data_IF_384149124563
#
_entry.id   IF_384149124563
#
_cell.length_a   1.000
_cell.length_b   1.000
_cell.length_c   1.000
_cell.angle_alpha   90.00
_cell.angle_beta   90.00
_cell.angle_gamma   90.00
#
_symmetry.space_group_name_H-M   'P 1'
#
loop_
_entity.id
_entity.type
_entity.pdbx_description
1 polymer ?
#
# COMPACT_ATOMS: atom_id res chain seq x y z
N UNK A 1 -3.81 -13.70 -18.06
CA UNK A 1 -4.86 -12.60 -17.52
C UNK A 1 -4.39 -11.29 -17.69
N UNK A 2 -5.67 -10.29 -17.76
CA UNK A 2 -5.73 -9.32 -17.28
C UNK A 2 -6.10 -8.62 -16.46
N UNK A 3 -6.47 -7.00 -15.87
CA UNK A 3 -6.49 -6.86 -14.68
C UNK A 3 -8.03 -6.82 -14.61
N UNK A 4 -8.91 -6.63 -15.44
CA UNK A 4 -10.36 -6.90 -15.55
C UNK A 4 -10.92 -8.16 -15.50
N UNK A 5 -10.56 -8.92 -15.78
CA UNK A 5 -10.90 -10.65 -15.80
C UNK A 5 -10.31 -10.88 -14.31
N UNK A 6 -9.21 -10.77 -13.99
CA UNK A 6 -9.45 -10.90 -12.24
C UNK A 6 -9.99 -10.35 -11.36
N UNK A 7 -10.52 -8.81 -11.77
CA UNK A 7 -11.79 -7.96 -10.73
C UNK A 7 -12.98 -9.12 -11.28
N UNK A 8 -13.42 -9.44 -12.44
CA UNK A 8 -14.77 -10.40 -12.64
C UNK A 8 -14.27 -11.59 -11.62
N UNK A 9 -13.53 -12.31 -11.63
CA UNK A 9 -13.03 -13.30 -11.31
C UNK A 9 -13.40 -13.47 -9.65
N UNK A 10 -12.81 -12.30 -8.92
CA UNK A 10 -13.38 -11.92 -7.71
C UNK A 10 -14.77 -11.29 -7.16
N UNK A 11 -15.39 -10.77 -8.10
CA UNK A 11 -16.52 -9.86 -7.80
C UNK A 11 -17.68 -11.55 -7.48
N UNK A 12 -17.40 -12.49 -8.90
CA UNK A 12 -17.77 -13.86 -8.70
C UNK A 12 -18.07 -14.69 -7.69
N UNK A 13 -16.44 -14.47 -6.93
CA UNK A 13 -16.23 -15.28 -5.82
C UNK A 13 -16.74 -14.94 -4.68
N UNK A 14 -17.41 -13.37 -4.89
CA UNK A 14 -18.47 -12.60 -3.97
C UNK A 14 -19.52 -12.33 -4.37
N UNK A 15 -20.22 -13.16 -5.23
CA UNK A 15 -21.27 -13.22 -5.52
C UNK A 15 -22.08 -11.88 -6.03
N UNK A 16 -20.86 -11.45 -6.28
CA UNK A 16 -21.37 -9.61 -6.60
C UNK A 16 -21.55 -9.29 -8.30
N UNK A 17 -21.63 -10.59 -9.31
CA UNK A 17 -22.07 -10.32 -10.69
C UNK A 17 -23.64 -10.90 -10.64
N UNK A 18 -23.94 -10.12 -11.91
CA UNK A 18 -25.49 -10.40 -12.10
C UNK A 18 -25.53 -11.91 -12.41
N UNK A 19 -26.75 -12.55 -12.29
CA UNK A 19 -26.86 -13.86 -12.84
C UNK A 19 -26.77 -14.66 -14.39
N UNK A 20 -26.46 -13.61 -15.18
CA UNK A 20 -26.22 -13.39 -16.96
C UNK A 20 -24.93 -13.87 -16.79
N UNK A 21 -23.83 -12.76 -16.06
CA UNK A 21 -22.87 -12.63 -16.49
C UNK A 21 -21.85 -13.99 -15.14
N UNK A 22 -22.69 -14.52 -14.41
CA UNK A 22 -22.15 -15.68 -13.31
C UNK A 22 -21.77 -17.00 -14.42
N UNK A 23 -23.02 -16.95 -15.30
CA UNK A 23 -23.09 -18.51 -16.34
C UNK A 23 -21.68 -18.11 -17.50
N UNK A 24 -21.37 -16.64 -17.70
CA UNK A 24 -20.67 -16.71 -18.87
C UNK A 24 -18.97 -16.81 -17.99
N UNK A 25 -19.19 -16.30 -17.07
CA UNK A 25 -17.63 -16.76 -16.08
C UNK A 25 -17.57 -18.34 -15.65
N UNK A 26 -18.74 -18.97 -15.67
CA UNK A 26 -18.43 -20.28 -15.49
C UNK A 26 -18.05 -20.87 -16.23
N UNK A 27 -18.93 -20.57 -17.85
CA UNK A 27 -18.39 -20.91 -18.84
C UNK A 27 -16.70 -20.92 -19.29
N UNK A 28 -16.28 -19.74 -18.65
CA UNK A 28 -14.81 -19.47 -19.43
C UNK A 28 -14.46 -20.27 -18.16
N UNK A 29 -14.53 -20.26 -16.96
CA UNK A 29 -13.79 -21.05 -16.26
C UNK A 29 -13.61 -22.89 -16.48
N UNK A 30 -15.01 -23.06 -17.27
CA UNK A 30 -14.92 -24.12 -17.78
C UNK A 30 -13.53 -24.44 -19.25
N UNK A 31 -13.07 -23.75 -19.71
CA UNK A 31 -12.93 -23.36 -20.44
C UNK A 31 -11.21 -22.97 -20.80
N UNK A 32 -10.58 -22.12 -19.43
CA UNK A 32 -9.82 -21.47 -19.52
C UNK A 32 -9.14 -22.27 -18.09
N UNK A 33 -8.16 -23.00 -18.29
CA UNK A 33 -7.08 -23.84 -17.04
C UNK A 33 -6.47 -22.49 -16.92
N UNK A 34 -5.66 -21.25 -16.94
CA UNK A 34 -5.37 -20.09 -16.07
C UNK A 34 -6.55 -19.70 -15.79
N UNK A 35 -7.63 -19.12 -15.76
CA UNK A 35 -8.34 -19.05 -15.24
C UNK A 35 -9.24 -19.65 -13.90
N UNK A 36 -9.14 -20.85 -14.58
CA UNK A 36 -9.31 -21.87 -13.03
C UNK A 36 -8.88 -21.98 -11.87
N UNK A 37 -7.29 -22.02 -12.22
CA UNK A 37 -5.79 -22.01 -11.40
C UNK A 37 -6.24 -20.80 -10.34
N UNK A 38 -6.27 -19.86 -11.27
CA UNK A 38 -6.72 -18.02 -10.35
C UNK A 38 -8.01 -18.53 -9.48
N UNK A 39 -8.69 -18.59 -10.02
CA UNK A 39 -10.31 -18.70 -9.40
C UNK A 39 -10.04 -20.11 -8.04
N UNK A 40 -9.54 -20.95 -8.00
CA UNK A 40 -8.90 -21.89 -7.02
C UNK A 40 -8.09 -21.30 -5.96
N UNK A 41 -7.47 -20.73 -6.31
CA UNK A 41 -5.94 -19.56 -5.62
C UNK A 41 -6.82 -18.80 -4.76
N UNK A 42 -7.69 -17.86 -5.22
CA UNK A 42 -8.65 -16.98 -4.96
C UNK A 42 -9.85 -17.83 -3.75
N UNK A 43 -10.18 -18.79 -4.46
CA UNK A 43 -11.14 -19.65 -3.26
C UNK A 43 -10.40 -19.95 -1.79
N UNK A 44 -9.23 -20.42 -2.05
CA UNK A 44 -8.18 -21.32 -0.66
C UNK A 44 -7.81 -20.10 0.13
N UNK A 45 -7.48 -18.52 -0.56
CA UNK A 45 -7.39 -17.34 0.43
C UNK A 45 -8.36 -17.01 1.01
N UNK A 46 -9.23 -17.07 0.58
CA UNK A 46 -10.59 -16.42 0.99
C UNK A 46 -11.19 -17.47 2.07
N UNK A 47 -10.98 -18.82 1.86
CA UNK A 47 -11.21 -19.81 3.15
C UNK A 47 -10.13 -19.47 4.62
N UNK A 48 -8.96 -19.46 3.85
CA UNK A 48 -7.86 -19.76 4.82
C UNK A 48 -8.07 -17.89 5.80
N UNK A 49 -8.36 -16.93 4.87
CA UNK A 49 -8.69 -15.61 5.83
C UNK A 49 -9.77 -15.92 6.58
N UNK A 50 -11.19 -16.35 6.10
CA UNK A 50 -12.23 -16.84 6.92
C UNK A 50 -11.54 -17.41 8.31
N UNK A 51 -11.16 -18.07 8.24
CA UNK A 51 -10.74 -19.36 9.53
C UNK A 51 -9.67 -18.76 10.19
N UNK A 52 -9.03 -17.15 10.04
CA UNK A 52 -7.92 -16.61 10.47
C UNK A 52 -8.30 -15.30 11.23
N UNK A 53 -9.73 -14.91 10.56
CA UNK A 53 -9.97 -13.24 11.76
C UNK A 53 -10.70 -13.35 12.90
N UNK A 54 -9.07 -12.48 13.58
CA UNK A 54 -9.23 -12.02 14.74
C UNK A 54 -10.85 -11.39 15.38
N UNK A 55 -11.56 -12.04 15.65
CA UNK A 55 -12.66 -11.40 16.29
C UNK A 55 -12.67 -10.73 17.49
N UNK A 56 -12.09 -9.73 17.30
CA UNK A 56 -11.42 -8.06 18.05
C UNK A 56 -12.87 -7.75 18.97
N UNK A 57 -13.32 -8.20 20.06
CA UNK A 57 -14.62 -7.66 20.51
C UNK A 57 -14.17 -6.29 21.36
N UNK A 58 -14.59 -4.78 21.13
CA UNK A 58 -14.49 -4.25 22.07
C UNK A 58 -15.78 -3.98 22.92
N UNK A 59 -15.04 -3.77 24.34
CA UNK A 59 -15.88 -4.15 25.17
C UNK A 59 -16.99 -2.68 25.47
N UNK A 60 -16.67 -1.23 24.81
CA UNK A 60 -17.71 -0.60 24.90
C UNK A 60 -18.33 -0.58 23.35
N UNK A 61 -19.51 0.70 23.50
CA UNK A 61 -20.60 0.63 22.77
C UNK A 61 -19.77 1.43 21.50
N UNK A 62 -20.58 1.06 20.57
CA UNK A 62 -19.97 1.17 19.06
C UNK A 62 -19.54 3.12 18.99
N UNK A 63 -20.97 3.93 19.52
CA UNK A 63 -20.83 5.30 19.46
C UNK A 63 -19.80 5.81 20.56
N UNK A 64 -19.38 5.27 21.54
CA UNK A 64 -18.66 5.24 22.83
C UNK A 64 -17.00 5.25 22.39
N UNK A 65 -16.73 4.21 21.34
CA UNK A 65 -15.80 3.76 21.01
C UNK A 65 -15.24 5.17 19.72
N UNK A 66 -16.78 5.12 18.97
CA UNK A 66 -16.07 5.95 17.66
C UNK A 66 -16.40 7.54 18.50
N UNK A 67 -16.83 7.86 19.15
CA UNK A 67 -17.03 9.18 19.89
C UNK A 67 -15.16 9.70 20.55
N UNK A 68 -14.02 8.69 20.62
CA UNK A 68 -12.92 8.88 21.29
C UNK A 68 -11.92 9.08 19.99
N UNK A 69 -12.35 8.21 18.79
CA UNK A 69 -11.68 8.22 17.55
C UNK A 69 -11.99 9.91 17.18
N UNK A 70 -12.99 10.21 17.36
CA UNK A 70 -13.48 11.78 16.43
C UNK A 70 -13.06 13.01 17.75
N UNK A 71 -12.79 12.91 19.24
CA UNK A 71 -12.21 13.83 19.71
C UNK A 71 -10.63 13.60 19.21
N UNK A 72 -10.23 12.28 19.55
CA UNK A 72 -8.99 11.84 19.27
C UNK A 72 -7.86 13.01 17.76
N UNK A 73 -9.24 13.16 16.70
CA UNK A 73 -8.90 13.49 15.51
C UNK A 73 -9.13 14.87 15.54
N UNK A 74 -10.27 15.46 16.49
CA UNK A 74 -10.61 17.21 16.77
C UNK A 74 -9.09 17.75 17.67
N UNK A 75 -8.93 16.86 18.39
CA UNK A 75 -7.42 17.39 19.33
C UNK A 75 -6.06 16.88 18.81
N UNK A 76 -5.76 16.66 17.85
CA UNK A 76 -5.03 16.17 17.22
C UNK A 76 -3.97 17.43 16.38
N UNK A 77 -2.67 17.92 17.00
CA UNK A 77 -2.66 19.48 16.58
C UNK A 77 -2.11 19.05 14.57
N UNK A 78 -2.85 19.85 14.11
CA UNK A 78 -2.63 19.97 12.51
C UNK A 78 -0.80 19.95 12.61
N UNK A 79 -0.64 18.46 11.69
CA UNK A 79 0.73 18.55 11.38
C UNK A 79 1.35 19.73 10.69
N UNK A 80 2.10 20.98 11.58
CA UNK A 80 3.12 21.68 10.62
C UNK A 80 4.13 21.36 9.68
N UNK A 81 3.73 21.83 8.19
CA UNK A 81 4.95 21.09 7.80
C UNK A 81 6.01 21.75 8.19
N UNK A 82 6.88 20.79 9.07
CA UNK A 82 8.47 21.06 9.23
C UNK A 82 9.09 21.73 8.18
N UNK A 83 8.97 22.97 7.82
CA UNK A 83 10.11 24.10 6.66
C UNK A 83 11.48 23.81 7.05
N UNK A 84 11.93 22.69 6.42
CA UNK A 84 13.39 22.32 6.54
C UNK A 84 14.00 23.88 6.35
N UNK A 85 15.07 24.26 6.55
CA UNK A 85 15.70 25.45 6.94
C UNK A 85 15.93 25.95 5.45
N UNK A 86 15.86 27.31 5.25
CA UNK A 86 16.85 27.32 3.82
C UNK A 86 18.00 26.95 3.66
N UNK A 87 18.79 27.45 4.46
CA UNK A 87 20.02 26.92 4.19
C UNK A 87 20.39 25.51 4.30
N UNK A 88 19.83 24.30 4.37
CA UNK A 88 19.62 23.03 4.26
C UNK A 88 19.48 23.15 2.58
N UNK A 89 18.62 23.62 1.89
CA UNK A 89 18.36 23.72 0.20
C UNK A 89 19.52 24.10 -0.17
N UNK A 90 20.84 24.85 0.47
CA UNK A 90 21.89 25.54 0.10
C UNK A 90 22.93 24.34 0.12
N UNK A 91 22.98 23.52 1.85
CA UNK A 91 23.77 22.76 2.51
C UNK A 91 23.67 21.44 1.68
N UNK A 92 22.92 21.05 1.43
CA UNK A 92 22.60 19.52 0.98
C UNK A 92 22.83 19.08 -0.61
N UNK A 93 23.43 20.16 -1.20
CA UNK A 93 24.08 19.84 -2.79
C UNK A 93 25.65 19.82 -2.35
N UNK A 94 25.85 20.64 -1.73
CA UNK A 94 27.49 20.06 -1.44
C UNK A 94 27.57 19.14 -0.15
N UNK A 95 26.85 18.85 0.59
CA UNK A 95 27.44 17.52 1.41
C UNK A 95 27.18 16.16 0.32
N UNK A 96 26.10 16.27 -0.50
CA UNK A 96 26.15 15.39 -1.49
C UNK A 96 27.17 15.04 -1.83
N UNK A 97 27.52 16.29 -2.79
CA UNK A 97 28.94 16.35 -3.71
C UNK A 97 29.92 15.66 -2.86
N UNK A 98 30.25 15.73 -1.50
CA UNK A 98 31.36 15.85 -0.69
C UNK A 98 31.20 14.17 -0.47
N UNK A 99 30.31 13.84 -0.21
CA UNK A 99 30.03 12.36 -0.10
C UNK A 99 30.07 10.84 -0.95
N UNK A 100 29.74 11.91 -1.78
CA UNK A 100 29.94 11.11 -3.64
C UNK A 100 31.62 11.22 -3.60
N UNK A 101 32.55 12.37 -3.19
CA UNK A 101 33.97 12.52 -3.70
C UNK A 101 34.47 11.51 -2.58
N UNK A 102 33.67 11.73 -1.32
CA UNK A 102 34.55 10.86 -0.55
C UNK A 102 34.52 9.12 -0.63
N UNK A 103 33.11 8.65 -1.56
CA UNK A 103 32.90 7.41 -1.92
C UNK A 103 33.75 7.24 -3.12
N UNK A 104 34.16 8.06 -3.65
CA UNK A 104 35.27 7.75 -4.63
C UNK A 104 36.15 7.41 -4.22
N UNK A 105 36.90 8.34 -3.52
CA UNK A 105 38.10 8.69 -2.71
C UNK A 105 38.40 7.03 -2.00
N UNK A 106 37.31 6.34 -1.48
CA UNK A 106 38.00 5.42 -0.54
C UNK A 106 38.04 4.20 -1.75
N UNK A 107 36.53 4.15 -2.94
CA UNK A 107 36.98 3.15 -3.90
C UNK A 107 38.07 2.77 -4.48
N UNK A 108 38.58 4.15 -4.65
CA UNK A 108 40.47 4.03 -5.19
C UNK A 108 41.64 4.12 -4.55
N UNK A 109 41.30 3.72 -3.08
CA UNK A 109 42.14 3.61 -2.03
C UNK A 109 42.31 2.82 -1.45
N UNK A 110 41.00 1.70 -0.69
CA UNK A 110 40.62 0.79 -0.27
C UNK A 110 39.67 -0.57 -1.17
N UNK A 111 40.58 -1.88 -1.43
CA UNK A 111 40.25 -2.77 -1.30
C UNK A 111 38.66 -3.28 -0.33
N UNK A 112 37.37 -2.72 -1.19
CA UNK A 112 35.69 -2.40 0.03
C UNK A 112 35.95 -3.99 -0.39
N UNK A 113 34.95 -4.80 0.74
CA UNK A 113 34.56 -5.93 1.34
C UNK A 113 33.00 -5.67 0.70
N UNK A 114 32.62 -5.77 0.03
CA UNK A 114 31.30 -5.88 -0.84
C UNK A 114 30.12 -5.28 0.29
N UNK A 115 30.25 -3.92 0.33
CA UNK A 115 28.60 -2.87 0.93
C UNK A 115 27.67 -3.40 0.83
N UNK A 116 26.97 -4.14 1.28
CA UNK A 116 25.19 -4.70 1.09
C UNK A 116 24.81 -3.37 1.85
N UNK A 117 24.52 -2.36 1.29
CA UNK A 117 23.55 -0.97 1.15
C UNK A 117 22.34 -1.30 1.96
N UNK A 118 22.33 -1.30 2.78
CA UNK A 118 20.66 -1.98 3.34
C UNK A 118 20.00 -0.47 2.82
N UNK A 119 19.30 -0.24 1.53
CA UNK A 119 18.54 0.62 1.08
C UNK A 119 17.58 1.16 2.29
N UNK A 120 17.57 2.35 2.56
CA UNK A 120 15.79 2.84 3.66
C UNK A 120 15.22 2.81 2.47
N UNK A 121 14.74 1.51 2.37
CA UNK A 121 13.14 1.41 1.42
C UNK A 121 11.84 2.45 1.78
N UNK A 122 12.05 2.99 1.08
CA UNK A 122 10.66 4.09 0.94
C UNK A 122 9.89 3.65 0.36
N UNK A 123 9.02 2.42 1.07
CA UNK A 123 7.50 1.99 0.48
C UNK A 123 6.33 2.39 0.30
N UNK A 124 6.49 2.86 -1.12
CA UNK A 124 5.59 3.35 -1.85
C UNK A 124 4.80 2.05 -2.31
N UNK A 125 3.83 1.86 -1.61
CA UNK A 125 2.47 0.72 -1.86
C UNK A 125 1.46 1.69 -2.29
N UNK A 126 1.65 1.72 -4.57
CA UNK A 126 1.03 1.77 -5.00
C UNK A 126 0.06 0.28 -5.25
N UNK A 127 -1.33 0.23 -4.16
CA UNK A 127 -2.09 -0.39 -4.71
C UNK A 127 -2.52 0.04 -6.16
N UNK A 128 -2.49 -1.40 -7.05
CA UNK A 128 -2.49 -1.31 -8.10
C UNK A 128 -3.79 -0.73 -9.04
N UNK A 129 -3.40 0.18 -9.69
CA UNK A 129 -4.12 0.95 -11.34
C UNK A 129 -5.53 0.73 -11.18
N UNK A 130 -6.49 0.88 -9.95
CA UNK A 130 -8.00 0.66 -10.56
C UNK A 130 -8.30 1.40 -9.18
N UNK A 131 -7.74 1.57 -8.26
CA UNK A 131 -7.93 1.85 -6.71
C UNK A 131 -7.39 3.72 -6.86
N UNK A 132 -8.77 4.32 -6.81
CA UNK A 132 -8.22 5.90 -6.88
C UNK A 132 -7.91 6.54 -5.72
N UNK A 133 -6.89 5.70 -4.78
CA UNK A 133 -6.33 6.38 -3.42
C UNK A 133 -5.00 6.17 -3.70
N UNK A 134 -4.05 6.94 -3.40
CA UNK A 134 -2.16 7.04 -3.08
C UNK A 134 -2.48 7.12 -1.71
N UNK A 135 -1.74 5.78 -1.14
CA UNK A 135 -1.60 6.05 0.17
C UNK A 135 0.01 5.79 0.33
N UNK A 136 0.46 7.14 1.09
CA UNK A 136 1.77 7.10 1.34
C UNK A 136 1.76 6.86 2.55
N UNK A 137 3.38 5.94 3.44
CA UNK A 137 3.59 5.71 4.64
C UNK A 137 4.94 6.35 4.81
N UNK A 138 5.59 7.33 5.80
CA UNK A 138 6.30 7.55 6.39
C UNK A 138 6.86 7.03 7.83
N UNK A 139 7.53 5.94 8.10
CA UNK A 139 7.76 5.85 9.46
C UNK A 139 8.66 6.50 10.17
N UNK A 140 9.60 7.44 9.47
CA UNK A 140 10.14 8.40 9.70
C UNK A 140 9.58 9.29 10.98
N UNK A 141 8.08 9.97 10.25
CA UNK A 141 7.50 10.85 10.89
C UNK A 141 6.49 10.65 11.41
N UNK A 142 6.18 9.13 11.28
CA UNK A 142 4.68 8.46 12.07
C UNK A 142 3.98 9.12 11.36
N UNK A 143 3.58 9.34 9.73
CA UNK A 143 2.69 10.09 9.72
C UNK A 143 2.08 8.97 7.85
N UNK A 144 0.82 8.74 8.02
CA UNK A 144 0.20 8.15 6.92
C UNK A 144 -0.62 9.31 6.04
N UNK A 145 -0.75 9.27 4.87
CA UNK A 145 -1.01 10.35 3.98
C UNK A 145 -2.30 9.45 2.72
N UNK A 146 -3.40 9.83 2.93
CA UNK A 146 -4.20 9.04 2.09
C UNK A 146 -4.74 10.29 0.68
N UNK A 147 -3.95 9.92 -0.29
CA UNK A 147 -4.85 10.74 -1.68
C UNK A 147 -6.01 10.05 -2.18
N UNK A 148 -7.48 10.73 -1.93
CA UNK A 148 -8.52 10.70 -3.04
C UNK A 148 -8.83 11.61 -3.78
N UNK A 149 -8.33 11.21 -4.94
CA UNK A 149 -8.53 12.40 -6.28
C UNK A 149 -9.92 12.18 -6.32
N UNK A 150 -10.53 13.42 -6.46
CA UNK A 150 -11.93 14.04 -6.34
C UNK A 150 -12.31 13.57 -7.76
N UNK A 151 -12.69 13.05 -8.51
CA UNK A 151 -13.21 12.56 -9.91
C UNK A 151 -14.58 12.53 -10.00
N UNK A 152 -15.39 14.09 -9.95
CA UNK A 152 -16.31 14.76 -10.90
C UNK A 152 -17.71 13.54 -10.54
N UNK A 153 -18.98 14.08 -10.21
CA UNK A 153 -20.41 13.41 -10.47
C UNK A 153 -20.24 13.60 -11.58
#
# INVERSE_FOLDING_TARGET
MNTDQILKLQAYLDNEVSSGEARRIANWLSRDAEALQLFQELKEIKAAMAENELTVSVPESRDFYWSKIQRGIESAPAARPTVAPWWFRIGLPFAAALATLAVLMSVTTFDLPSLRLRSAVYEIDGSGSDDGSITFHSQSEGMTVVWIPSGQY
#
